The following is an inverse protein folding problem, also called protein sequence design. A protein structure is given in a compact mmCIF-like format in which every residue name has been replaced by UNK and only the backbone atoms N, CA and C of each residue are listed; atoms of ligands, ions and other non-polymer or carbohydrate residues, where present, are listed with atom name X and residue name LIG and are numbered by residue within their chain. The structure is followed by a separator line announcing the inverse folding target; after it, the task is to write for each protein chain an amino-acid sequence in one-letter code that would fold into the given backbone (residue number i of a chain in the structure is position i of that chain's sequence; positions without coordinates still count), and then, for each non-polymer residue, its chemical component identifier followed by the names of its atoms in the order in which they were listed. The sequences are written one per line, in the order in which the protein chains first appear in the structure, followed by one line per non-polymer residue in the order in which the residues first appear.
data_IF_998110697149
#
_entry.id   IF_998110697149
#
_cell.length_a   1.000
_cell.length_b   1.000
_cell.length_c   1.000
_cell.angle_alpha   90.00
_cell.angle_beta   90.00
_cell.angle_gamma   90.00
#
_symmetry.space_group_name_H-M   'P 1'
#
loop_
_entity.id
_entity.type
_entity.pdbx_description
1 polymer ?
#
# COMPACT_ATOMS: atom_id res chain seq x y z
N UNK A 1 8.82 -7.58 0.95
CA UNK A 1 8.69 -6.01 -0.06
C UNK A 1 8.07 -6.19 -1.06
N UNK A 2 6.91 -7.16 -1.27
CA UNK A 2 5.67 -6.53 -1.93
C UNK A 2 4.88 -6.12 -1.64
N UNK A 3 4.38 -6.25 0.02
CA UNK A 3 3.91 -5.46 0.66
C UNK A 3 4.08 -3.97 0.33
N UNK A 4 5.35 -3.91 0.74
CA UNK A 4 5.53 -2.30 0.63
C UNK A 4 6.11 -1.49 -0.52
N UNK A 5 5.65 -2.23 -1.61
CA UNK A 5 5.33 -1.46 -3.24
C UNK A 5 4.16 -1.66 -3.72
N UNK A 6 3.07 -2.02 -2.71
CA UNK A 6 1.72 -2.57 -3.19
C UNK A 6 1.49 -3.75 -4.49
N UNK A 7 2.81 -4.58 -4.33
CA UNK A 7 2.73 -5.67 -5.55
C UNK A 7 1.82 -6.67 -4.95
N UNK A 8 1.03 -7.66 -5.65
CA UNK A 8 0.43 -8.85 -5.80
C UNK A 8 0.49 -9.55 -7.05
N UNK A 9 1.29 -11.08 -6.17
CA UNK A 9 1.34 -11.85 -7.33
C UNK A 9 0.70 -13.09 -8.28
N UNK A 10 -0.58 -12.82 -7.21
CA UNK A 10 -2.15 -13.38 -7.96
C UNK A 10 -2.26 -15.02 -7.50
N UNK A 11 -0.65 -16.08 -7.84
CA UNK A 11 -0.62 -16.78 -8.13
C UNK A 11 0.62 -17.53 -7.03
N UNK A 12 0.31 -17.77 -5.70
CA UNK A 12 1.29 -17.69 -4.62
C UNK A 12 1.16 -19.76 -4.07
N UNK A 13 1.08 -20.38 -6.03
CA UNK A 13 0.96 -21.49 -5.33
C UNK A 13 2.59 -22.23 -5.00
N UNK A 14 2.60 -23.11 -4.57
CA UNK A 14 3.97 -23.98 -3.90
C UNK A 14 4.91 -24.30 -4.82
N UNK A 15 4.67 -24.38 -6.30
CA UNK A 15 5.69 -24.52 -7.43
C UNK A 15 5.98 -23.17 -8.11
N UNK A 16 5.61 -21.89 -7.39
CA UNK A 16 5.73 -20.42 -8.02
C UNK A 16 6.50 -19.77 -6.09
N UNK A 17 7.04 -20.78 -5.81
CA UNK A 17 8.06 -20.44 -4.96
C UNK A 17 9.64 -20.64 -5.16
N UNK A 18 10.18 -19.82 -5.48
CA UNK A 18 11.86 -19.99 -5.44
C UNK A 18 12.38 -19.93 -4.45
N UNK A 19 13.32 -21.15 -4.17
CA UNK A 19 14.09 -21.49 -3.04
C UNK A 19 14.98 -20.46 -2.74
N UNK A 20 14.81 -19.59 -3.71
CA UNK A 20 16.23 -18.36 -3.24
C UNK A 20 15.50 -17.41 -2.90
N UNK A 21 14.21 -17.28 -2.85
CA UNK A 21 13.22 -16.26 -2.12
C UNK A 21 13.44 -15.45 -3.53
N UNK A 22 13.17 -15.40 -4.37
CA UNK A 22 13.07 -14.81 -5.83
C UNK A 22 11.46 -14.74 -6.41
N UNK A 23 10.96 -13.34 -6.67
CA UNK A 23 9.86 -13.51 -7.48
C UNK A 23 9.81 -14.04 -9.06
N UNK A 24 9.24 -15.21 -9.04
CA UNK A 24 8.91 -15.84 -10.40
C UNK A 24 7.87 -15.88 -10.99
N UNK A 25 7.44 -16.66 -12.25
CA UNK A 25 6.24 -17.20 -12.79
C UNK A 25 5.11 -15.64 -12.50
N UNK A 26 5.48 -14.52 -13.60
CA UNK A 26 4.53 -13.25 -14.04
C UNK A 26 3.12 -13.59 -14.40
N UNK A 27 2.17 -14.20 -14.20
CA UNK A 27 0.88 -14.47 -14.76
C UNK A 27 0.50 -13.50 -14.30
N UNK A 28 -1.03 -13.27 -13.57
CA UNK A 28 -1.90 -12.44 -13.27
C UNK A 28 -1.58 -11.72 -12.19
N UNK A 29 -0.56 -11.28 -12.13
CA UNK A 29 0.74 -10.06 -10.71
C UNK A 29 -0.31 -8.67 -11.21
N UNK A 30 -0.57 -7.75 -9.85
CA UNK A 30 -0.72 -6.41 -10.34
C UNK A 30 0.02 -5.73 -9.36
N UNK A 31 0.22 -4.37 -9.67
CA UNK A 31 0.64 -3.29 -8.23
C UNK A 31 -0.57 -2.69 -8.54
N UNK A 32 -0.82 -2.28 -7.09
CA UNK A 32 -2.17 -2.01 -6.45
C UNK A 32 -1.99 -0.19 -7.19
N UNK A 33 -2.94 -0.17 -8.01
CA UNK A 33 -3.49 1.26 -7.99
C UNK A 33 -4.33 2.18 -6.83
N UNK A 34 -5.08 2.04 -6.56
CA UNK A 34 -6.09 2.45 -5.27
C UNK A 34 -5.97 1.10 -4.24
N UNK A 35 -5.54 1.87 -2.82
CA UNK A 35 -5.79 1.12 -1.82
C UNK A 35 -6.23 0.30 -1.27
N UNK A 36 -6.43 -1.18 -1.66
CA UNK A 36 -7.21 -2.13 -1.07
C UNK A 36 -6.69 -3.24 -0.35
N UNK A 37 -6.71 -3.70 0.64
CA UNK A 37 -6.56 -4.83 1.94
C UNK A 37 -6.60 -6.17 0.94
N UNK A 38 -8.26 -6.33 0.30
CA UNK A 38 -8.25 -7.01 -0.29
C UNK A 38 -8.36 -7.26 -1.89
N UNK A 39 -7.43 -6.70 -2.39
CA UNK A 39 -6.78 -6.17 -3.79
C UNK A 39 -6.59 -7.95 -4.43
N UNK A 40 -7.09 -8.07 -5.53
CA UNK A 40 -7.02 -9.45 -5.96
C UNK A 40 -6.79 -8.80 -7.56
N UNK A 41 -5.49 -9.56 -8.21
CA UNK A 41 -5.27 -9.18 -9.88
C UNK A 41 -5.86 -10.27 -10.64
N UNK A 42 -5.98 -11.56 -9.91
CA UNK A 42 -6.25 -12.74 -10.35
C UNK A 42 -7.38 -12.93 -10.67
N UNK A 43 -8.50 -13.00 -11.78
CA UNK A 43 -9.78 -13.13 -11.70
C UNK A 43 -10.50 -14.67 -11.38
N UNK A 44 -9.15 -15.10 -11.76
CA UNK A 44 -9.93 -16.78 -11.26
C UNK A 44 -9.98 -17.12 -9.51
N UNK A 45 -9.26 -15.96 -9.08
CA UNK A 45 -9.35 -16.26 -7.53
C UNK A 45 -10.71 -15.39 -6.82
N UNK A 46 -11.30 -15.87 -7.15
CA UNK A 46 -12.95 -15.36 -6.44
C UNK A 46 -13.11 -15.30 -4.90
N UNK A 47 -12.22 -16.16 -4.17
CA UNK A 47 -11.97 -16.63 -2.64
C UNK A 47 -11.09 -15.00 -2.56
N UNK A 48 -10.14 -14.69 -3.36
CA UNK A 48 -9.19 -13.97 -2.82
C UNK A 48 -7.92 -14.46 -1.93
N UNK A 49 -7.87 -15.62 -2.14
CA UNK A 49 -6.87 -16.58 -1.50
C UNK A 49 -5.22 -16.06 -1.48
N UNK A 50 -4.63 -15.22 -2.63
CA UNK A 50 -3.77 -15.07 -3.07
C UNK A 50 -3.94 -12.97 -3.14
N UNK A 51 -4.65 -12.46 -2.06
CA UNK A 51 -4.86 -11.28 -2.49
C UNK A 51 -4.00 -10.47 -1.25
N UNK A 52 -3.76 -8.89 -1.89
CA UNK A 52 -2.30 -8.52 -1.20
C UNK A 52 -2.34 -8.63 0.79
N UNK A 53 -3.76 -8.40 1.22
CA UNK A 53 -3.31 -8.73 2.53
C UNK A 53 -2.94 -10.30 3.29
N UNK A 54 -3.77 -10.94 2.33
CA UNK A 54 -3.38 -12.99 2.63
C UNK A 54 -1.85 -12.76 2.11
N UNK A 55 -1.17 -12.59 1.01
CA UNK A 55 0.39 -13.03 0.66
C UNK A 55 1.37 -13.44 2.06
N UNK A 56 1.26 -12.51 3.25
CA UNK A 56 2.30 -13.29 4.32
C UNK A 56 2.14 -14.45 4.85
N UNK A 57 0.75 -14.69 4.64
CA UNK A 57 0.04 -16.15 5.47
C UNK A 57 0.43 -17.27 4.32
N UNK A 58 0.31 -16.50 3.23
CA UNK A 58 0.45 -18.01 2.01
C UNK A 58 1.55 -18.05 2.07
N UNK A 59 2.51 -16.90 2.30
CA UNK A 59 4.39 -17.99 2.23
C UNK A 59 4.28 -18.29 3.29
N UNK A 60 3.88 -18.19 4.44
CA UNK A 60 3.73 -19.01 6.15
C UNK A 60 3.14 -20.30 5.64
N UNK A 61 2.19 -20.51 5.06
CA UNK A 61 1.47 -21.88 4.52
C UNK A 61 2.57 -22.71 3.38
N UNK A 62 3.30 -21.85 2.56
CA UNK A 62 3.68 -22.59 1.67
C UNK A 62 4.87 -23.06 2.20
N UNK A 63 6.01 -22.23 3.08
CA UNK A 63 6.94 -22.55 4.11
C UNK A 63 6.82 -24.13 4.93
N UNK A 64 5.19 -24.27 5.24
CA UNK A 64 5.19 -24.97 6.02
C UNK A 64 4.93 -26.56 5.16
N UNK A 65 4.13 -26.40 4.18
CA UNK A 65 4.11 -27.20 3.12
C UNK A 65 5.66 -27.89 2.79
N UNK A 66 6.49 -27.03 2.47
CA UNK A 66 7.73 -27.51 2.30
C UNK A 66 8.51 -28.22 3.22
N UNK A 67 8.09 -27.81 4.50
CA UNK A 67 8.69 -27.88 5.44
C UNK A 67 8.25 -29.80 5.79
N UNK A 68 7.07 -29.68 5.72
CA UNK A 68 6.04 -31.51 5.74
C UNK A 68 7.01 -32.22 4.87
N UNK A 69 7.20 -31.88 3.48
CA UNK A 69 7.44 -32.66 2.60
C UNK A 69 9.46 -33.10 2.75
N UNK A 70 9.91 -32.60 3.76
CA UNK A 70 10.95 -32.70 4.52
C UNK A 70 11.06 -32.81 5.62
N UNK A 71 10.12 -33.48 6.48
CA UNK A 71 9.49 -34.17 7.61
C UNK A 71 10.58 -34.68 8.34
N UNK A 72 11.03 -36.12 6.97
CA UNK A 72 11.97 -37.31 7.39
C UNK A 72 13.22 -37.03 7.54
N UNK A 73 13.89 -35.88 6.79
CA UNK A 73 15.08 -35.56 6.54
C UNK A 73 15.77 -34.27 7.80
N UNK A 74 14.68 -33.35 8.37
CA UNK A 74 14.98 -33.19 9.25
C UNK A 74 14.35 -33.29 10.85
N UNK A 75 15.20 -32.76 11.94
CA UNK A 75 14.93 -32.58 13.08
C UNK A 75 13.42 -32.85 13.53
N UNK A 76 12.65 -33.07 14.19
CA UNK A 76 11.65 -32.40 14.71
C UNK A 76 11.65 -31.59 15.58
N UNK A 77 10.68 -30.54 15.00
CA UNK A 77 10.13 -29.22 15.03
C UNK A 77 10.94 -27.76 14.52
N UNK A 78 11.60 -29.04 13.71
CA UNK A 78 12.24 -27.74 12.35
C UNK A 78 11.69 -26.81 11.69
N UNK A 79 9.91 -27.03 11.26
CA UNK A 79 9.55 -26.38 10.62
C UNK A 79 8.88 -25.01 11.56
N UNK A 80 8.44 -25.22 12.48
CA UNK A 80 7.93 -24.67 13.34
C UNK A 80 8.94 -23.60 13.84
N UNK A 81 9.92 -23.91 13.98
CA UNK A 81 11.23 -22.42 14.38
C UNK A 81 11.83 -21.97 13.02
N UNK A 82 11.70 -22.53 11.65
CA UNK A 82 11.21 -21.94 10.59
C UNK A 82 10.19 -20.72 10.78
N UNK A 83 9.27 -21.50 10.93
CA UNK A 83 7.38 -20.43 10.61
C UNK A 83 8.04 -19.41 11.78
N UNK A 84 8.01 -19.58 12.95
CA UNK A 84 8.74 -18.09 14.00
C UNK A 84 10.08 -17.49 13.57
N UNK A 85 10.92 -18.20 12.64
CA UNK A 85 11.69 -16.86 12.10
C UNK A 85 11.60 -16.58 11.23
N UNK A 86 10.43 -17.17 10.22
CA UNK A 86 9.72 -15.87 9.57
C UNK A 86 9.25 -15.33 9.61
N UNK A 87 8.56 -14.69 10.59
CA UNK A 87 7.39 -13.84 11.25
C UNK A 87 7.96 -12.97 11.47
N UNK A 88 8.97 -13.29 12.43
CA UNK A 88 9.86 -12.43 13.11
C UNK A 88 10.71 -11.67 12.51
N UNK A 89 11.03 -12.36 11.16
CA UNK A 89 12.13 -11.22 9.84
C UNK A 89 10.88 -10.49 9.22
N UNK A 90 9.96 -11.09 8.83
CA UNK A 90 8.91 -10.87 8.04
C UNK A 90 8.48 -9.00 8.85
N UNK A 91 7.98 -9.22 9.64
CA UNK A 91 7.75 -8.41 10.44
C UNK A 91 8.73 -7.00 11.04
N UNK A 92 9.42 -7.43 11.55
CA UNK A 92 10.74 -6.37 11.17
C UNK A 92 11.17 -6.05 10.56
N UNK A 93 11.35 -6.66 9.31
CA UNK A 93 11.25 -5.77 7.08
C UNK A 93 10.33 -5.03 6.75
N UNK A 94 9.06 -5.87 7.62
CA UNK A 94 7.64 -4.69 7.10
C UNK A 94 7.80 -3.64 7.54
N UNK A 95 7.88 -3.04 9.06
CA UNK A 95 8.09 -1.99 9.91
C UNK A 95 9.08 -0.99 9.50
N UNK A 96 10.87 -2.10 9.04
CA UNK A 96 11.65 -1.24 8.73
C UNK A 96 11.32 -0.60 7.40
N UNK A 97 11.33 -1.05 6.55
CA UNK A 97 10.58 -0.55 5.28
C UNK A 97 9.64 0.55 5.21
N UNK A 98 8.12 0.81 5.71
CA UNK A 98 7.29 1.50 6.23
C UNK A 98 7.51 2.64 7.15
N UNK A 99 8.63 2.78 7.96
CA UNK A 99 9.45 3.27 8.28
C UNK A 99 10.34 4.14 7.65
N UNK A 100 10.81 4.09 6.97
CA UNK A 100 11.87 4.74 5.92
C UNK A 100 10.71 5.14 4.64
N UNK A 101 9.47 4.41 4.44
CA UNK A 101 8.30 5.01 3.14
C UNK A 101 8.01 6.42 4.15
N UNK A 102 7.59 6.12 5.29
CA UNK A 102 7.56 7.61 6.13
C UNK A 102 8.16 8.61 6.59
N UNK A 103 9.62 8.37 6.37
CA UNK A 103 10.50 9.25 6.63
C UNK A 103 10.44 9.08 8.41
N UNK A 104 10.69 8.24 8.61
CA UNK A 104 10.88 7.86 10.51
C UNK A 104 11.96 7.30 10.62
N UNK A 105 13.37 8.32 10.64
CA UNK A 105 14.74 7.68 10.47
C UNK A 105 15.21 7.90 12.04
N UNK A 106 14.87 8.65 12.60
CA UNK A 106 15.64 9.23 13.95
C UNK A 106 15.37 8.39 15.57
N UNK A 107 13.87 8.10 15.34
CA UNK A 107 13.85 7.56 16.85
C UNK A 107 12.46 6.18 16.27
N UNK A 108 12.69 5.20 17.43
CA UNK A 108 11.26 4.59 17.04
C UNK A 108 10.50 4.83 18.22
N UNK A 109 9.20 4.90 18.12
CA UNK A 109 8.28 4.77 18.73
C UNK A 109 7.11 4.25 18.82
N UNK A 110 6.20 3.65 19.71
CA UNK A 110 5.31 2.37 18.93
C UNK A 110 4.42 2.61 18.93
N UNK A 111 3.73 3.94 18.93
CA UNK A 111 2.96 5.01 18.14
C UNK A 111 3.70 4.77 16.21
N UNK A 112 4.65 4.60 16.08
CA UNK A 112 4.56 4.05 14.73
C UNK A 112 3.58 3.01 13.70
N UNK A 113 3.17 2.03 14.37
CA UNK A 113 3.20 0.89 13.77
C UNK A 113 1.22 1.57 14.05
N UNK A 114 0.13 2.12 14.84
CA UNK A 114 -0.86 3.06 14.65
C UNK A 114 -1.14 4.13 13.54
N UNK A 115 0.38 4.71 13.50
CA UNK A 115 0.18 5.66 12.47
C UNK A 115 0.62 4.93 11.14
N UNK A 116 0.91 3.92 10.86
CA UNK A 116 0.75 3.24 9.96
C UNK A 116 -0.83 2.32 9.26
N UNK A 117 -1.07 2.22 10.21
CA UNK A 117 -2.33 1.40 10.64
C UNK A 117 -3.66 2.49 9.69
N UNK A 118 -3.45 3.69 10.69
CA UNK A 118 -4.48 4.79 10.20
C UNK A 118 -4.26 5.23 8.85
N UNK A 119 -3.06 5.58 8.90
CA UNK A 119 -2.79 5.74 6.93
C UNK A 119 -3.41 4.80 6.18
N UNK A 120 -3.61 3.50 6.44
CA UNK A 120 -3.81 2.55 5.41
C UNK A 120 -5.44 2.48 5.48
N UNK A 121 -6.20 3.07 6.37
CA UNK A 121 -7.25 3.18 6.96
C UNK A 121 -8.17 4.17 6.08
N UNK A 122 -7.12 5.41 6.39
CA UNK A 122 -7.24 6.88 5.19
C UNK A 122 -7.64 6.27 3.60
N UNK A 123 -6.40 5.89 3.53
CA UNK A 123 -6.24 5.19 1.71
C UNK A 123 -7.36 4.10 1.66
N UNK A 124 -8.14 3.56 2.05
CA UNK A 124 -9.26 2.65 2.38
C UNK A 124 -10.51 3.13 2.04
N UNK A 125 -10.97 4.13 3.14
CA UNK A 125 -11.82 4.40 3.26
C UNK A 125 -12.02 5.80 1.53
N UNK A 126 -11.08 6.35 1.10
CA UNK A 126 -11.13 7.64 0.33
C UNK A 126 -10.87 6.64 -1.22
N UNK A 127 -10.56 6.16 -0.94
CA UNK A 127 -9.62 5.19 -2.29
C UNK A 127 -8.49 5.65 -2.83
N UNK A 128 -7.73 5.84 -2.09
CA UNK A 128 -6.18 7.20 -2.81
C UNK A 128 -4.96 5.99 -3.36
N UNK A 129 -5.04 6.37 -4.14
CA UNK A 129 -3.64 5.83 -4.96
C UNK A 129 -2.50 5.36 -3.87
N UNK A 130 -1.81 4.19 -3.82
CA UNK A 130 -1.21 3.63 -2.95
C UNK A 130 0.40 4.06 -3.27
N UNK A 131 0.68 4.41 -4.23
CA UNK A 131 1.87 4.74 -4.58
C UNK A 131 2.21 6.20 -4.71
N UNK A 132 1.23 7.15 -4.97
CA UNK A 132 1.26 8.76 -5.61
C UNK A 132 0.96 9.06 -3.78
N UNK A 133 -0.04 8.56 -3.33
CA UNK A 133 0.28 9.07 -1.50
C UNK A 133 1.67 8.58 -0.85
N UNK A 134 2.43 7.65 -0.94
CA UNK A 134 3.47 7.42 -0.19
C UNK A 134 4.82 8.04 -0.86
N UNK A 135 4.51 8.69 -2.75
CA UNK A 135 5.62 9.79 -3.19
C UNK A 135 5.35 11.42 -2.52
N UNK A 136 3.75 11.74 -2.19
CA UNK A 136 3.49 12.73 -1.81
C UNK A 136 4.39 13.20 -0.46
N UNK A 137 4.48 11.94 0.54
CA UNK A 137 4.79 12.62 1.54
C UNK A 137 6.13 12.73 1.91
N UNK A 138 7.24 12.65 0.88
CA UNK A 138 8.09 13.11 0.86
C UNK A 138 8.50 14.45 0.68
N UNK A 139 7.12 15.54 0.18
CA UNK A 139 7.22 16.69 0.32
C UNK A 139 6.73 17.28 1.08
N UNK A 140 6.36 16.46 2.55
CA UNK A 140 6.18 17.27 3.27
C UNK A 140 7.51 17.77 4.52
N UNK A 141 7.69 19.04 4.04
CA UNK A 141 9.07 19.21 4.98
C UNK A 141 8.73 19.03 6.92
N UNK A 142 9.52 19.44 7.37
CA UNK A 142 10.09 19.48 8.71
C UNK A 142 8.59 20.68 9.70
N UNK A 143 7.63 20.08 10.44
CA UNK A 143 6.99 21.04 11.09
C UNK A 143 7.98 22.60 11.78
N UNK A 144 7.96 23.28 11.81
CA UNK A 144 8.23 24.16 12.83
C UNK A 144 8.02 24.77 14.04
N UNK A 145 6.68 24.48 14.26
CA UNK A 145 5.78 24.24 15.61
C UNK A 145 4.74 22.98 15.53
N UNK A 146 4.28 22.87 16.66
CA UNK A 146 2.97 21.60 16.87
C UNK A 146 1.71 22.50 15.82
N UNK A 147 1.74 24.56 16.37
CA UNK A 147 0.75 25.07 15.37
C UNK A 147 0.66 24.70 13.79
N UNK A 148 1.75 24.95 13.41
CA UNK A 148 2.07 24.69 11.80
C UNK A 148 1.39 22.89 11.24
N UNK A 149 1.43 22.29 12.74
CA UNK A 149 0.99 20.59 11.90
C UNK A 149 -0.56 20.60 12.09
N UNK A 150 -1.47 21.59 12.68
CA UNK A 150 -3.02 21.79 12.43
C UNK A 150 -3.03 23.03 11.37
N UNK A 151 -2.78 23.88 11.39
CA UNK A 151 -2.84 25.58 10.37
C UNK A 151 -1.80 25.37 9.75
N UNK A 152 -1.51 24.50 8.61
CA UNK A 152 0.19 24.48 7.95
C UNK A 152 -0.35 25.40 6.90
N UNK A 153 1.72 25.80 6.82
CA UNK A 153 1.77 26.80 5.34
C UNK A 153 1.53 26.43 4.11
N UNK A 154 1.30 27.36 3.20
CA UNK A 154 1.00 26.87 1.66
C UNK A 154 1.67 25.53 1.31
N UNK A 155 2.72 25.63 1.69
CA UNK A 155 3.56 24.63 1.07
C UNK A 155 3.01 23.29 1.61
N UNK A 156 2.57 23.01 2.34
CA UNK A 156 2.08 21.83 2.96
C UNK A 156 0.59 21.62 2.39
N UNK A 157 -0.24 22.45 2.16
CA UNK A 157 -1.64 22.90 1.02
C UNK A 157 -1.09 22.18 -0.31
N UNK A 158 -0.25 22.72 -0.79
CA UNK A 158 0.50 21.52 -2.20
C UNK A 158 -0.24 19.89 -2.10
N UNK A 159 0.81 19.37 -0.62
CA UNK A 159 0.85 17.93 -0.82
C UNK A 159 -0.73 17.33 -0.25
N UNK A 160 -1.57 18.37 0.57
CA UNK A 160 -2.85 17.85 0.70
C UNK A 160 -3.68 17.84 -0.52
N UNK A 161 -3.71 19.05 -0.97
CA UNK A 161 -4.18 19.11 -2.22
C UNK A 161 -4.06 18.14 -3.63
N UNK A 162 -2.73 17.61 -3.34
CA UNK A 162 -2.00 16.87 -4.09
C UNK A 162 -2.29 14.91 -3.65
N UNK A 163 -2.32 15.14 -2.81
CA UNK A 163 -3.07 13.77 -2.23
C UNK A 163 -5.19 13.39 -2.23
N UNK A 164 -5.82 14.47 -2.35
CA UNK A 164 -6.82 14.63 -2.45
C UNK A 164 -7.34 14.67 -4.00
N UNK A 165 -6.32 14.89 -4.62
CA UNK A 165 -6.10 14.42 -6.56
C UNK A 165 -6.20 13.22 -6.34
N UNK A 166 -5.22 12.21 -5.56
CA UNK A 166 -5.52 10.68 -5.54
C UNK A 166 -6.58 10.66 -5.45
N UNK A 167 -7.29 11.03 -4.64
CA UNK A 167 -8.47 9.93 -3.90
C UNK A 167 -9.66 9.61 -5.62
N UNK A 168 -10.12 8.16 -5.42
CA UNK A 168 -10.96 7.94 -6.35
C UNK A 168 -12.09 8.47 -6.62
N UNK A 169 -13.29 8.64 -7.14
CA UNK A 169 -14.40 9.12 -7.26
C UNK A 169 -15.61 8.56 -6.88
N UNK A 170 -16.45 8.49 -6.59
CA UNK A 170 -17.97 7.72 -6.27
C UNK A 170 -17.82 6.60 -6.85
N UNK A 171 -18.07 6.64 -8.40
CA UNK A 171 -18.21 6.41 -9.37
C UNK A 171 -17.26 5.10 -9.64
N UNK A 172 -16.07 5.63 -9.33
CA UNK A 172 -14.44 4.75 -9.26
C UNK A 172 -14.81 3.60 -8.13
N UNK A 173 -14.98 4.34 -7.07
CA UNK A 173 -15.07 2.97 -5.40
C UNK A 173 -16.52 2.33 -5.49
N UNK A 174 -17.56 2.70 -6.24
CA UNK A 174 -18.59 2.27 -6.60
C UNK A 174 -18.27 0.84 -7.68
N UNK A 175 -17.52 1.14 -8.91
CA UNK A 175 -16.93 -0.21 -9.34
C UNK A 175 -15.85 -0.89 -8.58
N UNK A 176 -14.93 -0.33 -8.03
CA UNK A 176 -14.01 -1.31 -7.51
C UNK A 176 -15.10 -2.23 -6.30
N UNK A 177 -15.47 -2.14 -5.28
CA UNK A 177 -16.16 -2.53 -4.59
C UNK A 177 -17.87 -3.52 -4.82
N UNK A 178 -17.75 -3.30 -6.07
CA UNK A 178 -18.64 -4.38 -6.65
C UNK A 178 -18.58 -5.66 -5.98
N UNK A 179 -19.56 -6.53 -5.45
CA UNK A 179 -19.61 -7.69 -4.40
C UNK A 179 -19.84 -8.96 -6.01
N UNK A 180 -18.80 -10.06 -5.41
CA UNK A 180 -18.57 -11.15 -6.26
C UNK A 180 -20.00 -11.79 -6.22
N UNK A 181 -20.72 -11.22 -5.11
CA UNK A 181 -21.74 -12.66 -4.70
C UNK A 181 -23.24 -11.57 -4.64
N UNK A 182 -24.16 -11.70 -5.28
CA UNK A 182 -25.03 -11.05 -5.77
C UNK A 182 -26.06 -10.85 -4.15
N UNK A 183 -26.68 -9.58 -3.93
CA UNK A 183 -26.85 -9.32 -2.47
C UNK A 183 -27.71 -10.40 -1.60
N UNK A 184 -28.79 -10.91 -2.84
CA UNK A 184 -29.21 -12.04 -2.16
C UNK A 184 -29.11 -13.51 -1.66
N UNK A 185 -27.97 -13.49 -2.76
CA UNK A 185 -26.88 -14.68 -2.07
C UNK A 185 -26.47 -14.50 -0.83
N UNK A 186 -25.72 -13.25 -0.75
CA UNK A 186 -24.95 -12.29 -0.07
C UNK A 186 -25.97 -12.59 1.59
N UNK A 187 -27.25 -12.54 1.80
CA UNK A 187 -28.17 -12.23 2.98
C UNK A 187 -28.73 -13.63 3.58
N UNK A 188 -28.66 -14.71 2.17
CA UNK A 188 -28.80 -16.23 2.63
C UNK A 188 -27.69 -16.81 2.94
N UNK A 189 -26.60 -16.48 2.90
CA UNK A 189 -25.55 -16.97 2.85
C UNK A 189 -25.00 -16.53 5.02
N UNK A 190 -25.08 -15.54 4.67
CA UNK A 190 -25.05 -14.61 6.40
C UNK A 190 -26.42 -15.38 7.34
N UNK A 191 -27.99 -15.82 6.99
CA UNK A 191 -28.39 -16.07 7.55
C UNK A 191 -27.89 -17.87 7.77
N UNK A 192 -27.22 -18.46 7.12
CA UNK A 192 -26.58 -19.73 7.22
C UNK A 192 -25.53 -19.92 7.84
N UNK A 193 -24.25 -18.67 8.00
CA UNK A 193 -23.77 -18.66 8.68
C UNK A 193 -23.82 -18.24 10.23
N UNK A 194 -24.95 -17.77 10.34
CA UNK A 194 -25.55 -17.50 11.94
C UNK A 194 -26.45 -18.19 12.76
N UNK A 195 -26.98 -19.27 11.77
CA UNK A 195 -27.77 -20.83 12.36
C UNK A 195 -26.42 -21.94 11.95
N UNK A 196 -25.84 -22.17 11.57
CA UNK A 196 -24.94 -23.07 11.40
C UNK A 196 -23.57 -22.83 10.23
N UNK A 197 -22.49 -22.01 10.97
CA UNK A 197 -20.87 -21.93 10.31
C UNK A 197 -20.51 -23.31 9.87
N UNK A 198 -20.67 -24.36 9.73
CA UNK A 198 -20.22 -25.40 9.45
C UNK A 198 -20.87 -25.58 8.34
N UNK A 199 -21.86 -25.64 8.14
CA UNK A 199 -22.71 -25.42 6.54
C UNK A 199 -21.97 -24.72 5.74
N UNK A 200 -21.03 -23.35 5.78
CA UNK A 200 -20.39 -22.05 4.87
C UNK A 200 -19.54 -23.44 4.61
N UNK A 201 -19.06 -24.46 5.02
CA UNK A 201 -17.39 -24.69 4.25
C UNK A 201 -18.64 -26.11 3.32
N UNK A 202 -19.49 -26.61 3.55
CA UNK A 202 -20.14 -27.45 2.91
C UNK A 202 -20.58 -26.81 1.11
N UNK A 203 -20.47 -25.46 1.37
CA UNK A 203 -20.55 -24.65 0.11
C UNK A 203 -19.17 -23.71 -0.75
N UNK A 204 -18.17 -24.32 0.09
CA UNK A 204 -16.56 -23.82 -0.35
C UNK A 204 -16.58 -22.69 0.16
N UNK A 205 -16.92 -22.02 1.29
CA UNK A 205 -17.15 -20.49 1.23
C UNK A 205 -16.38 -20.09 2.65
N UNK A 206 -15.49 -19.83 3.08
CA UNK A 206 -15.22 -19.03 4.05
C UNK A 206 -15.89 -18.09 5.09
N UNK A 207 -15.83 -18.32 6.36
CA UNK A 207 -16.43 -16.68 6.71
C UNK A 207 -16.04 -15.44 6.58
N UNK A 208 -14.45 -15.75 6.31
CA UNK A 208 -13.35 -14.82 5.84
C UNK A 208 -14.45 -13.55 4.84
N UNK A 209 -14.26 -14.77 3.76
CA UNK A 209 -14.99 -14.41 2.18
C UNK A 209 -16.63 -13.59 2.29
N UNK A 210 -17.45 -14.39 3.52
CA UNK A 210 -18.53 -13.57 4.06
C UNK A 210 -18.47 -12.24 4.37
N UNK A 211 -17.59 -12.12 5.12
CA UNK A 211 -17.61 -11.01 5.73
C UNK A 211 -16.77 -9.86 4.97
N UNK A 212 -15.83 -10.24 3.82
CA UNK A 212 -15.34 -9.29 2.89
C UNK A 212 -16.54 -9.16 2.28
N UNK A 213 -17.16 -9.75 1.63
CA UNK A 213 -18.22 -9.42 0.54
C UNK A 213 -19.44 -8.17 1.51
N UNK A 214 -19.35 -8.56 2.93
CA UNK A 214 -20.56 -8.39 3.22
C UNK A 214 -20.29 -6.46 3.74
N UNK A 215 -18.70 -6.86 3.65
CA UNK A 215 -17.88 -4.91 4.25
C UNK A 215 -18.11 -4.23 2.58
N UNK A 216 -17.71 -4.86 1.85
CA UNK A 216 -17.54 -4.36 0.19
C UNK A 216 -19.14 -3.98 0.29
N UNK A 217 -20.87 -4.66 -0.08
CA UNK A 217 -21.71 -4.21 0.12
C UNK A 217 -22.12 -3.14 0.66
N UNK A 218 -21.91 -3.00 2.21
CA UNK A 218 -22.38 -2.13 2.90
C UNK A 218 -21.49 -1.04 2.29
N UNK A 219 -20.58 -0.36 2.08
CA UNK A 219 -19.63 0.68 1.43
C UNK A 219 -20.00 1.25 0.36
N UNK A 220 -20.38 0.11 -0.45
CA UNK A 220 -21.07 0.38 -1.87
C UNK A 220 -22.21 1.29 -1.88
N UNK A 221 -23.38 0.77 -1.04
CA UNK A 221 -24.45 0.88 -0.64
C UNK A 221 -24.56 2.37 0.00
N UNK A 222 -23.26 2.90 1.18
CA UNK A 222 -22.77 3.83 1.50
C UNK A 222 -22.79 5.50 0.56
N UNK A 223 -21.82 4.63 -0.56
CA UNK A 223 -21.34 5.65 -1.31
C UNK A 223 -22.44 5.84 -2.44
N UNK A 224 -23.71 5.07 -2.63
CA UNK A 224 -24.27 5.26 -3.89
C UNK A 224 -25.37 6.56 -3.09
N UNK A 225 -25.08 6.48 -2.04
CA UNK A 225 -26.64 7.62 -1.27
C UNK A 225 -25.56 8.82 -1.17
N UNK A 226 -24.44 9.07 -1.33
CA UNK A 226 -23.25 10.20 -1.29
C UNK A 226 -23.19 11.06 -2.30
N UNK A 227 -22.96 12.29 -2.10
CA UNK A 227 -22.94 13.27 -3.69
C UNK A 227 -21.47 13.41 -3.62
N UNK A 228 -21.04 13.45 -4.75
CA UNK A 228 -19.38 14.00 -4.84
C UNK A 228 -18.66 14.95 -3.94
N UNK A 229 -19.79 16.01 -3.93
CA UNK A 229 -19.48 17.09 -3.00
C UNK A 229 -18.99 17.32 -1.57
N UNK A 230 -20.17 15.67 -0.91
CA UNK A 230 -20.13 15.15 0.08
C UNK A 230 -18.95 14.43 0.89
N UNK A 231 -18.16 13.53 -0.73
CA UNK A 231 -17.50 12.84 -0.67
C UNK A 231 -16.22 13.12 -0.42
N UNK A 232 -16.04 14.49 -1.70
CA UNK A 232 -14.60 15.29 -1.34
C UNK A 232 -14.48 15.88 0.45
N UNK A 233 -15.29 16.25 0.44
CA UNK A 233 -15.06 16.87 1.95
C UNK A 233 -15.16 15.72 2.99
N UNK A 234 -15.87 14.75 3.21
CA UNK A 234 -15.26 13.44 4.11
C UNK A 234 -13.60 13.06 4.21
N UNK A 235 -13.27 13.45 2.92
CA UNK A 235 -12.01 12.94 2.03
C UNK A 235 -10.77 13.95 2.63
N UNK A 236 -11.58 15.14 2.55
CA UNK A 236 -10.37 16.27 3.25
C UNK A 236 -10.48 16.53 4.53
N UNK A 237 -11.12 15.88 5.29
CA UNK A 237 -11.53 15.67 6.69
C UNK A 237 -10.37 14.93 7.32
N UNK A 238 -11.12 14.00 6.37
CA UNK A 238 -10.00 12.48 6.46
C UNK A 238 -8.18 12.49 6.43
N UNK A 239 -7.91 13.50 5.54
CA UNK A 239 -6.52 13.70 5.17
C UNK A 239 -6.14 14.76 6.05
N UNK A 240 -6.73 15.72 6.40
CA UNK A 240 -6.18 16.84 7.06
C UNK A 240 -6.03 16.28 8.51
N UNK A 241 -7.14 14.98 8.90
CA UNK A 241 -6.83 14.59 10.34
C UNK A 241 -5.42 13.75 10.90
N UNK A 242 -5.70 12.88 9.41
CA UNK A 242 -3.82 11.94 9.55
C UNK A 242 -2.93 12.58 9.15
N UNK A 243 -2.85 14.02 8.55
CA UNK A 243 -1.67 14.59 8.20
C UNK A 243 -1.47 15.77 9.11
N UNK A 244 -2.37 15.68 9.73
CA UNK A 244 -1.95 16.21 11.38
C UNK A 244 -1.25 15.44 12.78
N UNK A 245 -1.84 14.29 12.42
CA UNK A 245 -1.46 13.29 13.40
C UNK A 245 0.83 12.59 12.95
N UNK A 246 0.37 12.93 11.56
CA UNK A 246 2.22 12.58 10.80
C UNK A 246 2.94 13.36 11.16
N UNK A 247 2.13 14.99 10.92
CA UNK A 247 3.20 16.10 11.10
C UNK A 247 3.95 16.32 12.38
N UNK A 248 2.64 15.93 13.60
CA UNK A 248 3.34 15.84 14.78
C UNK A 248 4.27 14.95 14.93
N UNK A 249 4.49 13.81 14.44
CA UNK A 249 4.85 12.44 14.83
C UNK A 249 6.67 13.12 13.78
N UNK A 250 6.52 13.63 12.17
CA UNK A 250 7.81 13.89 12.33
C UNK A 250 8.04 15.30 13.76
N UNK A 251 7.29 15.96 13.93
CA UNK A 251 7.93 17.14 14.52
C UNK A 251 8.77 16.24 15.66
N UNK A 252 8.59 14.75 16.27
CA UNK A 252 9.27 14.68 17.38
C UNK A 252 10.70 13.84 16.94
N UNK A 253 10.43 13.69 15.33
CA UNK A 253 11.84 13.30 14.42
C UNK A 253 12.96 14.25 14.69
N UNK A 254 12.69 15.68 14.56
CA UNK A 254 13.19 17.03 14.27
C UNK A 254 13.60 17.04 15.99
N UNK A 255 12.60 16.94 16.76
CA UNK A 255 12.98 17.57 18.42
C UNK A 255 14.05 16.12 18.87
N UNK A 256 14.24 15.10 18.09
CA UNK A 256 15.14 13.99 18.65
C UNK A 256 16.67 14.36 18.15
N UNK A 257 16.33 14.98 16.81
CA UNK A 257 17.44 15.85 16.26
C UNK A 257 18.14 16.97 16.74
N UNK A 258 17.06 17.90 17.17
CA UNK A 258 17.63 19.13 17.86
C UNK A 258 18.74 18.86 19.37
N UNK A 259 17.81 17.74 20.21
CA UNK A 259 18.50 17.16 21.35
C UNK A 259 19.49 16.31 21.19
N UNK A 260 19.75 15.83 20.01
CA UNK A 260 20.87 15.02 20.02
C UNK A 260 22.13 16.42 19.48
N UNK A 261 21.91 17.22 18.94
CA UNK A 261 22.47 18.06 18.62
C UNK A 261 22.99 19.11 19.85
N UNK A 262 22.46 19.46 20.42
CA UNK A 262 22.44 20.23 21.57
C UNK A 262 23.40 19.44 22.50
N UNK A 263 23.35 18.18 23.08
CA UNK A 263 23.82 17.09 23.74
C UNK A 263 25.57 17.09 23.05
N UNK A 264 25.87 16.99 22.11
CA UNK A 264 27.45 17.02 21.82
C UNK A 264 27.64 17.58 22.13
N UNK A 265 29.30 17.15 22.08
CA UNK A 265 30.42 17.93 23.39
C UNK A 265 30.62 19.91 23.04
N UNK A 266 30.15 20.09 21.65
CA UNK A 266 30.52 21.38 21.98
C UNK A 266 29.67 22.43 22.32
N UNK A 267 28.06 21.70 23.17
CA UNK A 267 26.95 22.64 23.29
C UNK A 267 26.03 23.19 22.38
N UNK A 268 26.56 22.45 21.05
CA UNK A 268 25.79 23.06 19.91
C UNK A 268 25.24 24.32 19.68
N UNK A 269 25.62 25.50 19.35
CA UNK A 269 25.30 26.82 18.93
C UNK A 269 23.72 26.75 18.00
N UNK A 270 22.97 27.64 18.30
CA UNK A 270 22.21 27.79 17.24
C UNK A 270 22.31 27.25 15.70
N UNK A 271 23.11 27.72 15.45
CA UNK A 271 23.42 27.49 13.98
C UNK A 271 23.74 25.83 13.80
N UNK A 272 24.63 24.69 14.85
CA UNK A 272 25.09 23.62 14.55
C UNK A 272 23.59 22.91 14.65
N UNK A 273 22.76 23.45 15.30
CA UNK A 273 21.13 22.52 15.49
C UNK A 273 20.72 22.94 14.66
N UNK A 274 20.23 24.19 14.16
CA UNK A 274 19.73 24.48 12.40
C UNK A 274 20.41 23.78 11.60
N UNK A 275 22.05 23.68 11.42
CA UNK A 275 22.41 22.35 10.41
C UNK A 275 22.47 21.21 10.10
N UNK A 276 22.03 20.72 11.71
CA UNK A 276 21.95 19.51 12.30
C UNK A 276 20.43 18.80 11.32
N UNK A 277 19.26 20.02 12.02
CA UNK A 277 18.07 19.75 11.36
C UNK A 277 17.82 19.46 10.06
N UNK A 278 18.51 20.65 9.21
CA UNK A 278 18.56 20.28 7.97
C UNK A 278 19.63 19.39 7.36
N UNK A 279 20.37 19.18 7.72
CA UNK A 279 20.96 17.63 7.29
C UNK A 279 20.17 16.51 7.45
N UNK A 280 19.45 16.43 8.60
CA UNK A 280 18.32 15.67 8.74
C UNK A 280 17.20 15.04 7.92
N UNK A 281 16.68 16.44 7.41
CA UNK A 281 15.44 16.82 7.02
C UNK A 281 16.10 16.49 5.09
N UNK A 282 17.24 16.76 4.46
CA UNK A 282 17.33 16.36 3.22
C UNK A 282 17.77 14.96 3.40
N UNK A 283 18.14 14.51 4.05
CA UNK A 283 18.11 12.92 4.83
C UNK A 283 17.13 12.35 4.32
N UNK A 284 16.05 12.77 4.98
CA UNK A 284 14.54 12.13 5.03
C UNK A 284 14.43 12.11 3.54
N UNK A 285 14.27 12.86 2.73
CA UNK A 285 13.24 12.72 1.46
C UNK A 285 14.33 12.34 0.86
N UNK A 286 15.17 11.84 0.94
CA UNK A 286 15.98 11.53 -0.39
C UNK A 286 16.00 10.04 0.31
N UNK A 287 15.88 9.31 1.57
CA UNK A 287 15.67 8.51 2.18
C UNK A 287 14.29 8.01 1.37
N UNK A 288 12.94 8.88 1.97
CA UNK A 288 11.58 8.44 1.12
C UNK A 288 11.37 8.38 -0.49
N UNK A 289 12.38 8.91 -1.13
CA UNK A 289 12.35 8.56 -2.50
C UNK A 289 13.12 8.19 -3.39
N UNK A 290 14.06 7.45 -2.12
CA UNK A 290 14.53 6.13 -2.55
C UNK A 290 13.75 4.72 -2.38
N UNK A 291 12.93 4.99 -1.39
CA UNK A 291 11.84 3.87 -0.76
C UNK A 291 10.33 4.11 -1.41
N UNK A 292 9.90 4.92 -2.06
CA UNK A 292 8.61 5.21 -2.64
C UNK A 292 8.79 5.91 -4.24
N UNK A 293 8.41 4.99 -4.79
CA UNK A 293 8.23 4.79 -6.08
C UNK A 293 7.79 5.61 -6.81
N UNK A 294 8.22 6.70 -8.10
CA UNK A 294 7.24 7.85 -8.79
C UNK A 294 7.13 6.93 -9.71
N UNK A 295 7.22 5.78 -10.02
CA UNK A 295 6.55 4.58 -11.03
C UNK A 295 6.56 3.24 -10.81
N UNK A 296 5.02 2.62 -10.98
CA UNK A 296 5.25 1.53 -10.82
C UNK A 296 4.73 0.76 -12.20
N UNK A 297 4.88 -0.53 -12.39
CA UNK A 297 3.66 -1.18 -13.80
C UNK A 297 2.83 -1.12 -13.48
N UNK A 298 1.49 0.26 -13.67
CA UNK A 298 -0.08 -0.42 -13.34
C UNK A 298 -0.41 -0.81 -14.31
N UNK A 299 -1.66 -1.69 -14.18
CA UNK A 299 -2.44 -2.62 -15.51
C UNK A 299 -2.51 -1.61 -16.38
N UNK A 300 -2.86 -0.63 -16.59
CA UNK A 300 -3.56 -0.12 -17.99
C UNK A 300 -2.24 0.57 -18.56
N UNK A 301 -1.24 0.68 -18.16
CA UNK A 301 0.04 0.95 -18.80
C UNK A 301 0.40 -0.24 -19.36
N UNK A 302 0.71 -1.49 -19.17
CA UNK A 302 1.09 -2.58 -19.54
C UNK A 302 -0.25 -3.39 -20.38
N UNK A 303 -1.63 -3.26 -20.21
CA UNK A 303 -2.75 -2.98 -21.00
C UNK A 303 -2.03 -2.38 -22.53
N UNK A 304 -2.13 -1.17 -22.48
CA UNK A 304 -2.57 -0.59 -23.42
C UNK A 304 -1.01 -0.52 -24.37
N UNK A 305 0.54 -1.04 -23.43
CA UNK A 305 1.11 -1.38 -24.44
C UNK A 305 1.60 -2.83 -24.83
N UNK A 306 0.98 -3.46 -24.67
CA UNK A 306 0.14 -4.85 -24.96
C UNK A 306 -0.34 -4.49 -26.37
N UNK A 307 -1.57 -4.18 -25.96
CA UNK A 307 -2.75 -3.59 -27.04
C UNK A 307 -1.83 -2.89 -28.96
N UNK A 308 -0.87 -1.98 -28.44
CA UNK A 308 0.06 -1.25 -29.31
C UNK A 308 1.12 -2.31 -29.89
N UNK A 309 1.06 -3.25 -28.89
CA UNK A 309 2.46 -4.48 -29.74
C UNK A 309 1.93 -5.47 -30.45
N UNK A 310 0.73 -5.66 -29.58
CA UNK A 310 -0.27 -6.22 -30.81
C UNK A 310 -0.73 -5.71 -32.08
N UNK A 311 -0.83 -4.41 -32.32
CA UNK A 311 -0.50 -3.64 -33.61
C UNK A 311 1.02 -3.53 -34.58
N UNK A 312 1.98 -4.17 -33.82
CA UNK A 312 3.12 -4.13 -34.22
C UNK A 312 4.10 -2.37 -33.81
N UNK A 313 3.21 -1.77 -33.20
CA UNK A 313 3.66 -0.47 -32.50
C UNK A 313 4.70 -0.62 -31.33
N UNK A 314 5.85 -1.40 -30.94
CA UNK A 314 6.39 -1.32 -29.73
C UNK A 314 7.01 -0.13 -28.52
N UNK A 315 6.71 1.53 -29.05
CA UNK A 315 6.77 2.59 -28.96
C UNK A 315 6.63 2.64 -27.43
N UNK A 316 5.30 1.90 -27.14
CA UNK A 316 4.98 2.04 -25.80
C UNK A 316 5.67 1.58 -24.46
N UNK A 317 5.36 -0.03 -25.43
CA UNK A 317 6.96 -0.84 -24.46
C UNK A 317 7.94 0.16 -23.94
N UNK A 318 8.58 0.84 -25.25
CA UNK A 318 9.98 1.47 -25.08
C UNK A 318 9.46 2.37 -23.98
N UNK A 319 8.82 3.34 -24.02
CA UNK A 319 8.49 4.12 -23.14
C UNK A 319 8.26 3.64 -21.89
N UNK A 320 7.28 2.38 -21.31
CA UNK A 320 6.69 1.64 -20.21
C UNK A 320 8.63 1.56 -19.39
N UNK A 321 9.42 1.32 -20.02
CA UNK A 321 10.64 0.27 -19.70
C UNK A 321 11.37 1.34 -19.20
N UNK A 322 12.00 2.31 -20.10
CA UNK A 322 12.18 3.56 -20.01
C UNK A 322 11.96 4.65 -18.93
N UNK A 323 10.25 4.33 -18.34
CA UNK A 323 9.95 5.03 -17.39
C UNK A 323 10.72 4.03 -15.89
N UNK A 324 10.59 2.51 -15.99
CA UNK A 324 10.82 1.89 -14.92
C UNK A 324 11.97 1.32 -14.90
N UNK A 325 12.97 1.41 -15.88
CA UNK A 325 14.07 1.40 -15.44
C UNK A 325 14.77 2.22 -14.21
N UNK A 326 14.48 3.60 -13.97
CA UNK A 326 14.40 4.61 -12.50
C UNK A 326 13.51 4.93 -12.25
N UNK A 327 12.46 4.12 -11.38
CA UNK A 327 11.11 3.88 -10.96
C UNK A 327 11.19 4.83 -9.63
N UNK A 328 12.04 5.44 -8.86
CA UNK A 328 12.42 5.89 -8.10
C UNK A 328 12.84 7.49 -8.13
N UNK A 329 13.52 7.74 -9.39
CA UNK A 329 13.88 8.99 -9.76
C UNK A 329 12.41 10.23 -9.91
N UNK A 330 12.70 11.32 -9.87
CA UNK A 330 11.79 12.47 -10.95
C UNK A 330 12.18 12.46 -12.60
N UNK A 331 11.13 12.30 -13.77
CA UNK A 331 11.92 12.02 -14.87
C UNK A 331 11.09 13.23 -15.88
N UNK A 332 11.51 13.53 -17.06
CA UNK A 332 10.91 14.79 -17.76
C UNK A 332 9.30 14.87 -18.26
N UNK A 333 8.86 15.95 -16.73
CA UNK A 333 7.55 15.93 -16.49
C UNK A 333 6.30 15.49 -17.91
N UNK A 334 6.67 16.56 -19.02
CA UNK A 334 5.83 16.33 -20.13
C UNK A 334 5.90 14.77 -20.82
N UNK A 335 6.76 13.70 -20.65
CA UNK A 335 6.73 12.89 -21.07
C UNK A 335 6.30 11.46 -20.26
N UNK A 336 6.26 11.37 -18.83
CA UNK A 336 6.16 10.78 -17.71
C UNK A 336 4.70 10.74 -17.13
N UNK A 337 4.28 12.24 -16.61
CA UNK A 337 3.22 12.46 -16.37
C UNK A 337 2.04 11.46 -16.02
N UNK A 338 2.08 11.04 -17.35
CA UNK A 338 0.80 9.95 -17.51
C UNK A 338 0.67 8.85 -16.81
N UNK A 339 2.27 8.46 -16.55
CA UNK A 339 2.54 7.12 -16.04
C UNK A 339 2.29 6.86 -14.64
N UNK A 340 2.40 8.16 -14.03
CA UNK A 340 2.73 8.58 -12.88
C UNK A 340 1.48 9.66 -11.82
N UNK A 341 0.33 9.57 -12.86
CA UNK A 341 -1.14 10.06 -12.75
C UNK A 341 -1.75 9.26 -11.82
N UNK A 342 -2.69 9.68 -10.57
CA UNK A 342 -3.84 8.71 -10.61
C UNK A 342 -4.63 8.09 -11.86
N UNK A 343 -5.02 6.63 -11.78
CA UNK A 343 -5.50 5.79 -12.98
C UNK A 343 -6.61 6.56 -13.57
N UNK A 344 -6.87 6.45 -15.10
CA UNK A 344 -8.23 6.62 -15.63
C UNK A 344 -9.36 5.77 -15.00
N UNK A 345 -10.20 5.98 -14.95
CA UNK A 345 -11.17 5.74 -14.62
C UNK A 345 -12.32 4.73 -14.77
N UNK A 346 -11.37 4.37 -16.57
CA UNK A 346 -11.54 2.98 -17.47
C UNK A 346 -10.66 1.72 -17.14
N UNK A 347 -9.88 2.08 -16.06
CA UNK A 347 -8.91 0.85 -16.06
C UNK A 347 -8.94 0.11 -15.03
N UNK A 348 -9.90 0.43 -14.03
CA UNK A 348 -9.83 0.02 -12.95
C UNK A 348 -10.37 -1.52 -13.11
N UNK A 349 -11.24 -1.70 -14.29
CA UNK A 349 -12.08 -3.23 -14.68
C UNK A 349 -11.07 -4.22 -15.08
N UNK A 350 -9.94 -3.37 -15.83
CA UNK A 350 -8.97 -4.12 -16.29
C UNK A 350 -8.17 -5.43 -15.50
N UNK A 351 -8.20 -6.57 -16.55
CA UNK A 351 -7.36 -7.54 -15.79
C UNK A 351 -6.59 -7.92 -17.10
N UNK A 352 -5.00 -8.44 -16.71
CA UNK A 352 -3.92 -9.20 -17.65
C UNK A 352 -4.20 -10.63 -17.27
N UNK A 353 -4.45 -10.72 -18.80
CA UNK A 353 -4.80 -12.41 -18.96
C UNK A 353 -3.81 -12.50 -19.90
#
# INVERSE_FOLDING_TARGET
AWQAVGFVHGVLNTDNMAITGETIDYGPFGFMDVYDPDYVPNSSDAAGRYSYAAQPGVCAWNIERLGESLQNLLPPGSTEQALAAYWKTFNSEYRARFRRKLGLLIVEEEGDEQLLQSLFEVMQRTGADFTNCFRALSREPFPLSERDCYTPPQSFDAVFEYMLSQCASVEVLQKLLRPALHPNALARLRAIAANDPEQLAGFGLDRAVLERESRRAARREELANMAPRDKRRADAEAWRDWLYKYRLRILREKQAVEKRARKSAAGGSAGEVASAVQAAAIRRVMVMEANNPRFVLRQYAAARAIDRAAANDFAEIEKVLGVLRRPFEEQGFLVTEKYASFPPDWSHELTLT
#
